data_IF_864807683784
#
_entry.id   IF_864807683784
#
_cell.length_a   1.000
_cell.length_b   1.000
_cell.length_c   1.000
_cell.angle_alpha   90.00
_cell.angle_beta   90.00
_cell.angle_gamma   90.00
#
_symmetry.space_group_name_H-M   'P 1'
#
loop_
_entity.id
_entity.type
_entity.pdbx_description
1 polymer ?
#
# COMPACT_ATOMS: atom_id res chain seq x y z
N UNK A 1 -19.45 3.60 1.50
CA UNK A 1 -20.10 2.82 2.22
C UNK A 1 -19.86 1.54 1.15
N UNK A 2 -19.20 0.60 1.81
CA UNK A 2 -18.46 -0.73 1.17
C UNK A 2 -19.82 -1.29 0.88
N UNK A 3 -21.06 -1.27 -0.85
CA UNK A 3 -21.95 -2.17 -1.14
C UNK A 3 -21.51 -4.04 -1.39
N UNK A 4 -20.57 -4.46 -1.82
CA UNK A 4 -19.98 -5.01 -2.33
C UNK A 4 -19.80 -6.31 -1.71
N UNK A 5 -20.25 -7.53 -1.47
CA UNK A 5 -20.01 -8.72 -0.40
C UNK A 5 -18.51 -8.83 -0.58
N UNK A 6 -17.91 -9.15 -1.80
CA UNK A 6 -16.80 -9.26 -2.21
C UNK A 6 -15.30 -8.34 -1.41
N UNK A 7 -15.63 -7.17 -1.29
CA UNK A 7 -15.27 -6.01 -0.95
C UNK A 7 -15.27 -5.82 0.77
N UNK A 8 -16.05 -6.38 1.33
CA UNK A 8 -16.07 -6.83 3.02
C UNK A 8 -15.67 -7.82 2.84
N UNK A 9 -15.40 -8.79 2.62
CA UNK A 9 -14.75 -10.31 2.65
C UNK A 9 -12.64 -9.66 2.60
N UNK A 10 -13.07 -8.84 1.80
CA UNK A 10 -11.51 -8.58 1.40
C UNK A 10 -10.94 -7.27 2.80
N UNK A 11 -11.91 -6.42 3.09
CA UNK A 11 -11.60 -5.75 4.53
C UNK A 11 -11.33 -6.69 5.46
N UNK A 12 -12.44 -7.45 5.76
CA UNK A 12 -11.90 -8.32 7.03
C UNK A 12 -10.37 -9.21 6.82
N UNK A 13 -10.39 -9.46 5.92
CA UNK A 13 -8.51 -10.50 5.26
C UNK A 13 -7.86 -9.30 5.70
N UNK A 14 -7.94 -8.34 4.76
CA UNK A 14 -7.22 -7.19 5.29
C UNK A 14 -7.02 -6.77 6.77
N UNK A 15 -8.02 -6.45 7.08
CA UNK A 15 -7.43 -6.07 8.83
C UNK A 15 -7.02 -7.16 9.91
N UNK A 16 -6.98 -8.52 9.46
CA UNK A 16 -6.32 -9.64 10.08
C UNK A 16 -5.19 -9.32 9.86
N UNK A 17 -4.51 -8.93 8.89
CA UNK A 17 -3.11 -8.42 8.58
C UNK A 17 -2.87 -7.02 9.25
N UNK A 18 -3.53 -6.40 9.57
CA UNK A 18 -3.25 -4.85 10.01
C UNK A 18 -3.32 -3.52 9.53
N UNK A 19 -3.90 -4.05 8.53
CA UNK A 19 -3.61 -3.19 6.80
C UNK A 19 -5.13 -2.44 6.89
N UNK A 20 -5.24 -1.38 5.96
CA UNK A 20 -6.50 -0.64 5.37
C UNK A 20 -6.87 -1.31 3.83
N UNK A 21 -8.31 -1.41 3.72
CA UNK A 21 -8.37 -2.23 2.54
C UNK A 21 -8.38 -0.97 1.25
N UNK A 22 -8.30 0.57 1.31
CA UNK A 22 -7.99 1.76 0.59
C UNK A 22 -6.62 1.64 0.52
N UNK A 23 -5.49 1.43 0.87
CA UNK A 23 -4.25 1.36 1.05
C UNK A 23 -4.05 0.76 0.30
N UNK A 24 -4.22 -1.01 0.66
CA UNK A 24 -4.35 -2.05 -0.17
C UNK A 24 -4.80 -1.86 -1.85
N UNK A 25 -5.90 -1.22 -2.04
CA UNK A 25 -6.16 -1.44 -3.37
C UNK A 25 -5.54 -0.30 -3.68
N UNK A 26 -4.73 0.63 -3.29
CA UNK A 26 -4.15 1.51 -3.92
C UNK A 26 -2.76 1.22 -4.37
N UNK A 27 -2.17 0.23 -3.62
CA UNK A 27 -1.03 -0.22 -3.39
C UNK A 27 -1.16 -1.27 -4.70
N UNK A 28 -1.75 -1.83 -4.93
CA UNK A 28 -2.09 -3.18 -6.01
C UNK A 28 -2.49 -2.31 -7.25
N UNK A 29 -2.76 -1.04 -7.58
CA UNK A 29 -3.54 -0.47 -8.67
C UNK A 29 -1.41 0.18 -9.18
N UNK A 30 -1.04 0.43 -8.01
CA UNK A 30 0.27 1.24 -8.49
C UNK A 30 1.48 -0.03 -8.66
N UNK A 31 1.00 -1.01 -8.13
CA UNK A 31 1.66 -2.76 -8.81
C UNK A 31 1.30 -3.33 -9.58
N UNK A 32 0.64 -2.41 -10.62
CA UNK A 32 0.16 -2.97 -11.69
C UNK A 32 -0.81 -4.24 -11.67
N UNK A 33 -0.60 -4.82 -10.63
CA UNK A 33 -1.69 -5.79 -10.48
C UNK A 33 -3.18 -5.30 -10.29
N UNK A 34 -3.58 -5.47 -11.56
CA UNK A 34 -5.17 -5.85 -11.61
C UNK A 34 -5.50 -6.99 -11.73
N UNK A 35 -6.26 -7.13 -10.38
CA UNK A 35 -6.76 -8.54 -10.15
C UNK A 35 -8.37 -7.96 -9.36
N UNK A 36 -9.46 -8.89 -10.43
CA UNK A 36 -11.10 -8.73 -9.77
C UNK A 36 -10.68 -8.91 -8.40
N UNK A 37 -11.85 -7.69 -7.93
CA UNK A 37 -12.13 -8.21 -6.56
C UNK A 37 -12.68 -9.64 -5.89
N UNK A 38 -13.83 -10.28 -6.90
CA UNK A 38 -14.21 -11.52 -7.04
C UNK A 38 -13.11 -12.53 -6.81
N UNK A 39 -12.31 -12.55 -7.71
CA UNK A 39 -10.76 -13.32 -7.63
C UNK A 39 -10.12 -13.21 -6.18
N UNK A 40 -10.05 -12.02 -6.08
CA UNK A 40 -9.62 -11.46 -4.86
C UNK A 40 -10.07 -12.07 -3.41
N UNK A 41 -10.84 -11.99 -3.12
CA UNK A 41 -11.90 -12.34 -2.82
C UNK A 41 -11.70 -14.09 -1.95
N UNK A 42 -11.87 -14.86 -3.41
CA UNK A 42 -11.55 -16.67 -3.41
C UNK A 42 -10.08 -16.43 -2.68
N UNK A 43 -9.70 -15.95 -3.35
CA UNK A 43 -7.93 -15.85 -2.92
C UNK A 43 -7.97 -15.89 -1.29
N UNK A 44 -8.65 -14.47 -0.84
CA UNK A 44 -8.53 -14.42 0.87
C UNK A 44 -9.41 -15.44 1.33
N UNK A 45 -9.86 -16.41 0.81
CA UNK A 45 -10.98 -17.43 1.49
C UNK A 45 -10.29 -18.57 1.35
N UNK A 46 -9.68 -19.07 0.16
CA UNK A 46 -9.17 -20.68 -0.05
C UNK A 46 -7.61 -20.62 0.21
N UNK A 47 -6.83 -19.44 0.06
CA UNK A 47 -5.56 -19.08 -0.44
C UNK A 47 -4.81 -18.47 0.53
N UNK A 48 -4.90 -18.49 1.85
CA UNK A 48 -4.26 -17.54 3.00
C UNK A 48 -3.22 -16.61 2.75
N UNK A 49 -2.39 -17.92 2.49
CA UNK A 49 -0.92 -17.72 2.13
C UNK A 49 -0.71 -16.55 1.19
N UNK A 50 -1.45 -16.97 -0.16
CA UNK A 50 -0.83 -16.12 -1.24
C UNK A 50 -1.46 -15.08 -1.20
N UNK A 51 -3.04 -14.78 -0.42
CA UNK A 51 -3.25 -13.68 0.22
C UNK A 51 -2.29 -13.05 1.13
N UNK A 52 -1.55 -13.37 1.94
CA UNK A 52 -0.45 -12.44 2.96
C UNK A 52 0.52 -12.64 2.06
N UNK A 53 0.69 -12.81 0.86
CA UNK A 53 1.93 -12.64 0.44
C UNK A 53 1.92 -11.40 -0.47
N UNK A 54 0.53 -10.89 -1.20
CA UNK A 54 -0.14 -9.83 -1.18
C UNK A 54 0.10 -8.94 -0.54
N UNK A 55 -0.39 -8.87 0.78
CA UNK A 55 -0.50 -7.68 1.65
C UNK A 55 1.32 -7.33 1.90
N UNK A 56 1.99 -8.57 1.83
CA UNK A 56 3.29 -7.81 1.88
C UNK A 56 3.61 -7.20 1.06
N UNK A 57 3.70 -7.55 -0.35
CA UNK A 57 4.07 -6.63 -1.19
C UNK A 57 3.48 -5.04 -1.18
N UNK A 58 2.35 -5.51 -1.28
CA UNK A 58 1.29 -3.84 -1.02
C UNK A 58 2.29 -3.23 0.06
N UNK A 59 2.50 -3.62 1.57
CA UNK A 59 3.17 -3.34 2.58
C UNK A 59 4.59 -2.72 2.48
N UNK A 60 5.31 -3.76 1.37
CA UNK A 60 6.86 -2.95 0.76
C UNK A 60 6.75 -1.97 0.34
N UNK A 61 5.84 -1.54 -1.10
CA UNK A 61 5.59 -0.78 -1.95
C UNK A 61 5.31 0.80 -1.01
N UNK A 62 3.90 0.36 -0.16
CA UNK A 62 3.30 1.51 0.46
C UNK A 62 5.04 1.87 1.32
N UNK A 63 6.00 1.65 1.70
CA UNK A 63 7.41 1.84 2.26
C UNK A 63 8.00 2.90 1.50
N UNK A 64 8.18 1.99 -0.11
CA UNK A 64 9.03 2.38 -0.78
C UNK A 64 8.49 4.02 -1.41
N UNK A 65 7.34 4.39 -1.63
CA UNK A 65 6.71 5.16 -1.75
C UNK A 65 6.88 6.29 -0.74
N UNK A 66 6.95 6.03 0.70
CA UNK A 66 7.25 6.74 1.70
C UNK A 66 9.11 7.35 1.83
N UNK A 67 9.74 6.49 1.54
CA UNK A 67 10.71 6.97 1.20
C UNK A 67 10.97 7.86 -0.36
N UNK A 68 10.34 7.64 -1.13
CA UNK A 68 9.75 8.35 -2.24
C UNK A 68 9.85 10.03 -2.33
N UNK A 69 9.26 10.23 -1.24
CA UNK A 69 8.41 11.43 -0.81
C UNK A 69 9.21 12.04 -0.15
N UNK A 70 9.87 11.28 0.72
CA UNK A 70 11.25 11.81 2.05
C UNK A 70 12.13 12.67 0.54
N UNK A 71 12.76 11.46 -0.25
CA UNK A 71 13.53 12.31 -1.17
C UNK A 71 12.92 13.75 -2.19
N UNK A 72 11.66 13.68 -2.48
CA UNK A 72 11.11 15.39 -3.01
C UNK A 72 11.74 15.92 -1.95
N UNK A 73 11.29 16.18 -0.91
CA UNK A 73 11.12 17.09 0.27
C UNK A 73 12.29 17.14 0.97
N UNK A 74 13.15 16.67 0.60
CA UNK A 74 15.14 16.84 0.76
C UNK A 74 15.26 17.13 -0.25
N UNK A 75 15.26 17.25 -1.28
CA UNK A 75 16.02 18.55 -1.97
C UNK A 75 16.66 19.44 -1.64
N UNK A 76 17.78 19.38 -1.12
CA UNK A 76 18.34 20.22 -0.50
C UNK A 76 18.16 21.83 -1.42
N UNK A 77 17.12 23.02 -0.54
CA UNK A 77 16.78 24.12 -0.86
C UNK A 77 18.60 24.56 -0.98
N UNK A 78 19.30 24.71 -2.76
CA UNK A 78 20.20 25.32 -2.75
C UNK A 78 19.95 27.09 -2.11
N UNK A 79 20.91 27.22 -1.26
CA UNK A 79 21.26 28.69 -0.44
C UNK A 79 21.29 28.95 1.23
N UNK A 80 21.35 27.31 1.45
CA UNK A 80 21.52 27.67 3.26
C UNK A 80 22.84 28.00 3.31
N UNK A 81 23.19 29.25 3.59
CA UNK A 81 24.22 30.02 3.83
C UNK A 81 24.50 29.84 5.79
N UNK A 82 25.12 28.45 5.79
CA UNK A 82 25.11 28.40 7.30
C UNK A 82 25.75 29.54 7.91
N UNK A 83 25.82 30.32 9.02
CA UNK A 83 26.46 30.65 9.95
C UNK A 83 27.43 30.74 9.86
N UNK A 84 28.69 29.92 9.59
CA UNK A 84 29.90 29.92 9.86
C UNK A 84 31.03 30.94 8.84
N UNK A 85 30.09 31.53 8.37
CA UNK A 85 31.09 32.22 6.63
C UNK A 85 31.10 34.22 7.35
N UNK A 86 30.53 34.51 8.35
CA UNK A 86 30.62 35.78 8.41
C UNK A 86 32.28 35.87 9.66
#
# INVERSE_FOLDING_TARGET
>A
MIQDLYSQRILGAVEEHGFKYELFMSCLTKCGVELNRKSLSNLAVYEPKTFESLVDLAKTKLREEADSEIAINTKPVDGVITRGML
#
